data_IF_552051672933
#
_entry.id   IF_552051672933
#
_cell.length_a   1.000
_cell.length_b   1.000
_cell.length_c   1.000
_cell.angle_alpha   90.00
_cell.angle_beta   90.00
_cell.angle_gamma   90.00
#
_symmetry.space_group_name_H-M   'P 1'
#
loop_
_entity.id
_entity.type
_entity.pdbx_description
1 polymer ?
#
# COMPACT_ATOMS: atom_id res chain seq x y z
N UNK A 1 2.13 33.86 -48.83
CA UNK A 1 2.96 32.79 -47.65
C UNK A 1 2.52 33.40 -46.49
N UNK A 2 2.93 31.63 -46.44
CA UNK A 2 2.94 31.23 -44.40
C UNK A 2 3.88 32.01 -43.88
N UNK A 3 3.42 32.89 -42.60
CA UNK A 3 4.15 33.53 -41.75
C UNK A 3 4.62 32.03 -40.72
N UNK A 4 5.62 32.03 -40.21
CA UNK A 4 6.54 31.13 -39.63
C UNK A 4 7.15 31.76 -38.34
N UNK A 5 6.71 31.80 -37.17
CA UNK A 5 7.79 31.97 -35.96
C UNK A 5 8.59 30.61 -35.43
N UNK A 6 9.50 30.62 -35.32
CA UNK A 6 10.70 29.77 -34.25
C UNK A 6 10.75 30.16 -32.58
N UNK A 7 10.51 29.73 -32.08
CA UNK A 7 10.38 29.92 -30.77
C UNK A 7 11.72 29.04 -30.08
N UNK A 8 12.07 27.86 -30.39
CA UNK A 8 13.15 27.07 -30.16
C UNK A 8 13.29 25.96 -31.39
N UNK A 9 14.64 25.32 -31.39
CA UNK A 9 14.95 23.94 -32.43
C UNK A 9 13.48 22.87 -32.34
N UNK A 10 12.50 23.33 -31.24
CA UNK A 10 11.46 21.94 -31.19
C UNK A 10 10.31 22.74 -31.75
N UNK A 11 10.05 23.97 -31.35
CA UNK A 11 8.77 24.74 -31.10
C UNK A 11 8.36 25.69 -31.70
N UNK A 12 7.49 26.13 -32.77
CA UNK A 12 7.11 27.09 -33.91
C UNK A 12 5.55 27.43 -34.38
N UNK A 13 5.41 28.52 -34.40
CA UNK A 13 4.01 29.11 -34.73
C UNK A 13 4.19 29.30 -36.76
N UNK A 14 2.89 28.75 -37.19
CA UNK A 14 2.67 29.18 -38.62
C UNK A 14 1.34 29.77 -38.61
N UNK A 15 1.43 30.59 -39.40
CA UNK A 15 -0.30 31.48 -39.59
C UNK A 15 -0.43 30.44 -41.10
N UNK A 16 -1.51 29.61 -40.75
CA UNK A 16 -2.70 28.98 -41.58
C UNK A 16 -3.97 29.42 -41.79
N UNK A 17 -4.29 29.31 -43.16
CA UNK A 17 -5.55 29.56 -43.46
C UNK A 17 -6.22 30.80 -42.29
N UNK A 18 -5.22 31.48 -42.02
CA UNK A 18 -6.08 32.98 -40.79
C UNK A 18 -6.04 32.28 -39.68
N UNK A 19 -5.40 31.18 -39.00
CA UNK A 19 -5.42 30.42 -37.96
C UNK A 19 -4.02 29.96 -37.20
N UNK A 20 -3.61 30.81 -36.30
CA UNK A 20 -2.56 30.03 -35.34
C UNK A 20 -1.99 28.66 -35.07
N UNK A 21 -1.54 28.06 -35.73
CA UNK A 21 -1.06 26.23 -36.08
C UNK A 21 0.30 26.63 -34.56
N UNK A 22 0.10 25.84 -33.99
CA UNK A 22 1.56 25.37 -33.18
C UNK A 22 2.24 24.08 -33.68
N UNK A 23 3.83 23.80 -33.73
CA UNK A 23 4.08 22.54 -34.78
C UNK A 23 4.87 22.44 -33.29
N UNK A 24 5.62 21.34 -33.34
CA UNK A 24 6.31 20.55 -32.40
C UNK A 24 7.17 19.65 -33.22
N UNK A 25 8.74 19.82 -33.44
CA UNK A 25 9.50 19.13 -34.13
C UNK A 25 8.92 18.95 -35.91
N UNK A 26 8.53 19.73 -36.29
CA UNK A 26 7.60 19.99 -37.71
C UNK A 26 5.82 19.53 -37.38
N UNK A 27 5.69 18.72 -36.66
CA UNK A 27 4.78 17.94 -36.69
C UNK A 27 3.31 19.28 -36.27
N UNK A 28 2.07 19.21 -36.42
CA UNK A 28 1.00 20.01 -35.84
C UNK A 28 1.12 19.41 -34.66
N UNK A 29 0.51 20.26 -33.36
CA UNK A 29 0.29 20.33 -32.22
C UNK A 29 -0.98 20.51 -32.28
N UNK A 30 -2.22 19.48 -32.19
CA UNK A 30 -3.84 19.29 -32.31
C UNK A 30 -4.18 19.68 -31.05
N UNK A 31 -3.27 19.55 -29.50
CA UNK A 31 -3.90 18.97 -28.40
C UNK A 31 -4.32 20.35 -27.57
N UNK A 32 -5.65 21.08 -27.31
CA UNK A 32 -5.88 21.99 -26.52
C UNK A 32 -5.48 23.44 -27.04
N UNK A 33 -6.32 23.85 -28.41
CA UNK A 33 -5.81 25.35 -28.44
C UNK A 33 -6.69 26.51 -27.61
N UNK A 34 -6.21 26.66 -26.57
CA UNK A 34 -6.07 28.28 -25.78
C UNK A 34 -5.82 28.72 -25.62
N UNK A 35 -5.15 29.87 -26.52
CA UNK A 35 -4.24 30.72 -26.13
C UNK A 35 -5.02 32.18 -26.21
N UNK A 36 -4.90 32.34 -24.51
CA UNK A 36 -5.32 33.61 -24.33
C UNK A 36 -5.03 34.88 -24.27
N UNK A 37 -5.77 36.08 -25.35
CA UNK A 37 -5.10 36.95 -25.80
C UNK A 37 -6.21 38.35 -25.06
N UNK A 38 -7.08 38.01 -24.63
CA UNK A 38 -7.95 38.66 -24.20
C UNK A 38 -8.52 38.66 -22.83
N UNK A 39 -7.40 39.00 -21.78
CA UNK A 39 -7.65 39.03 -20.37
C UNK A 39 -8.51 40.30 -20.28
N UNK A 40 -9.39 40.70 -19.90
CA UNK A 40 -9.85 42.17 -20.01
C UNK A 40 -9.50 42.69 -18.67
N UNK A 41 -8.04 43.68 -18.51
CA UNK A 41 -7.34 43.59 -17.58
C UNK A 41 -7.86 44.84 -16.73
N UNK A 42 -9.01 45.69 -17.28
CA UNK A 42 -9.32 46.90 -16.74
C UNK A 42 -10.83 46.17 -15.80
N UNK A 43 -11.44 44.64 -16.11
CA UNK A 43 -11.93 43.99 -14.97
C UNK A 43 -11.47 43.13 -13.88
N UNK A 44 -10.46 43.04 -13.90
CA UNK A 44 -9.79 42.57 -12.85
C UNK A 44 -9.76 43.66 -11.63
N UNK A 45 -10.45 43.20 -10.43
CA UNK A 45 -9.98 44.10 -9.22
C UNK A 45 -8.60 44.36 -9.08
N UNK A 46 -7.51 43.33 -8.90
CA UNK A 46 -6.02 43.60 -8.70
C UNK A 46 -4.97 42.53 -9.31
N UNK A 47 -4.40 43.01 -9.64
CA UNK A 47 -3.25 42.09 -10.63
C UNK A 47 -2.07 41.70 -9.62
N UNK A 48 -2.08 42.10 -8.07
CA UNK A 48 -1.07 41.53 -7.33
C UNK A 48 -1.13 40.21 -6.82
N UNK A 49 -2.71 40.09 -7.09
CA UNK A 49 -3.05 38.68 -6.45
C UNK A 49 -3.37 37.26 -7.42
N UNK A 50 -3.02 37.51 -8.25
CA UNK A 50 -2.79 36.84 -9.75
C UNK A 50 -1.81 35.86 -9.78
N UNK A 51 -1.38 34.56 -9.30
CA UNK A 51 -0.57 33.88 -9.63
C UNK A 51 -0.56 32.78 -10.36
N UNK A 52 -1.33 32.44 -11.69
CA UNK A 52 -1.41 32.26 -12.81
C UNK A 52 -2.03 32.55 -13.58
N UNK A 53 -1.89 31.68 -14.87
CA UNK A 53 -3.35 32.57 -16.03
C UNK A 53 -4.63 31.57 -15.23
N UNK A 54 -4.30 30.19 -15.09
CA UNK A 54 -5.56 29.28 -14.84
C UNK A 54 -6.65 30.16 -13.57
N UNK A 55 -5.94 31.18 -12.66
CA UNK A 55 -6.50 31.85 -11.82
C UNK A 55 -7.13 33.03 -12.52
N UNK A 56 -6.36 33.88 -13.48
CA UNK A 56 -6.97 35.06 -14.05
C UNK A 56 -8.48 34.24 -15.15
N UNK A 57 -7.92 33.08 -15.58
CA UNK A 57 -9.69 32.62 -16.13
C UNK A 57 -10.59 32.35 -15.25
N UNK A 58 -10.32 31.83 -13.88
CA UNK A 58 -11.41 31.53 -13.19
C UNK A 58 -12.07 33.09 -12.84
N UNK A 59 -11.11 33.70 -12.33
CA UNK A 59 -11.84 35.08 -12.07
C UNK A 59 -12.47 35.80 -12.97
N UNK A 60 -12.26 35.87 -14.21
CA UNK A 60 -12.85 35.88 -15.86
C UNK A 60 -14.23 35.16 -15.61
N UNK A 61 -14.13 34.16 -15.58
CA UNK A 61 -15.14 32.98 -15.55
C UNK A 61 -16.20 33.87 -14.62
N UNK A 62 -15.67 33.84 -13.65
CA UNK A 62 -17.08 34.22 -12.41
C UNK A 62 -17.60 35.47 -12.45
N UNK A 63 -16.33 36.55 -13.52
CA UNK A 63 -17.40 37.77 -13.91
C UNK A 63 -18.49 37.23 -14.88
N UNK A 64 -17.74 36.47 -16.09
CA UNK A 64 -18.84 36.69 -17.05
C UNK A 64 -19.69 35.70 -17.41
N UNK A 65 -20.81 36.03 -16.60
CA UNK A 65 -22.21 36.04 -16.97
C UNK A 65 -23.14 37.47 -17.78
N UNK A 66 -21.63 38.11 -17.91
CA UNK A 66 -22.24 39.37 -18.37
C UNK A 66 -21.48 39.73 -20.28
N UNK A 67 -21.90 39.65 -20.35
CA UNK A 67 -21.81 39.96 -22.76
C UNK A 67 -20.31 40.66 -22.65
N UNK A 68 -19.82 39.83 -23.10
CA UNK A 68 -18.57 39.85 -23.46
C UNK A 68 -18.66 40.19 -24.97
N UNK A 69 -18.75 41.25 -25.77
CA UNK A 69 -18.09 41.74 -27.01
C UNK A 69 -16.53 41.53 -27.34
N UNK A 70 -16.37 40.48 -28.06
CA UNK A 70 -14.99 40.24 -28.55
C UNK A 70 -14.69 41.30 -29.35
N UNK A 71 -13.80 41.92 -28.95
CA UNK A 71 -13.17 42.39 -29.90
C UNK A 71 -12.47 41.48 -31.47
N UNK A 72 -12.84 41.97 -32.28
CA UNK A 72 -12.90 41.18 -33.37
C UNK A 72 -10.98 41.49 -33.94
N UNK A 73 -10.26 40.36 -33.37
CA UNK A 73 -8.65 40.98 -33.75
C UNK A 73 -8.55 40.05 -35.36
N UNK A 74 -7.87 40.83 -36.06
CA UNK A 74 -6.97 40.55 -37.09
C UNK A 74 -6.59 38.60 -37.41
N UNK A 75 -6.47 37.88 -37.67
CA UNK A 75 -5.36 37.04 -37.47
C UNK A 75 -4.02 37.11 -37.71
N UNK A 76 -3.41 38.08 -38.06
CA UNK A 76 -2.28 38.55 -38.20
C UNK A 76 -1.72 39.12 -36.75
N UNK A 77 -2.33 39.90 -35.67
CA UNK A 77 -2.15 40.54 -34.81
C UNK A 77 -2.15 39.23 -33.33
N UNK A 78 -3.55 38.25 -33.94
CA UNK A 78 -3.65 37.15 -32.86
C UNK A 78 -2.63 36.32 -33.00
N UNK A 79 -1.99 36.04 -34.21
CA UNK A 79 -0.47 35.51 -34.61
C UNK A 79 0.46 35.95 -33.73
N UNK A 80 0.68 37.39 -33.37
CA UNK A 80 1.93 37.77 -33.22
C UNK A 80 1.53 37.65 -31.69
N UNK A 81 0.56 38.10 -31.10
CA UNK A 81 -0.34 37.96 -29.90
C UNK A 81 0.62 36.44 -28.89
N UNK A 82 0.26 35.32 -30.00
CA UNK A 82 0.05 33.53 -29.58
C UNK A 82 1.72 33.66 -29.68
N UNK A 83 2.40 34.10 -30.39
CA UNK A 83 3.95 33.83 -30.61
C UNK A 83 4.64 34.72 -29.45
N UNK A 84 4.01 36.00 -28.80
CA UNK A 84 4.93 36.21 -27.36
C UNK A 84 4.38 35.58 -26.50
N UNK A 85 3.14 35.06 -26.61
CA UNK A 85 2.57 34.56 -25.08
C UNK A 85 3.91 33.05 -24.66
N UNK A 86 3.84 32.44 -26.38
CA UNK A 86 4.65 31.23 -26.20
C UNK A 86 6.35 31.19 -25.80
N UNK A 87 6.67 32.33 -26.90
CA UNK A 87 8.09 32.92 -26.13
C UNK A 87 8.50 33.68 -24.67
N UNK A 88 7.36 34.59 -24.47
CA UNK A 88 7.55 34.63 -22.89
C UNK A 88 7.95 33.13 -21.85
N UNK A 89 6.88 32.26 -22.27
CA UNK A 89 6.98 30.78 -21.70
C UNK A 89 8.35 30.07 -21.71
N UNK A 90 8.76 30.11 -22.98
CA UNK A 90 9.57 29.64 -23.46
C UNK A 90 11.11 30.33 -22.33
N UNK A 91 11.39 31.73 -22.43
CA UNK A 91 12.04 32.40 -22.16
C UNK A 91 12.29 32.01 -20.19
N UNK A 92 11.29 32.07 -19.97
CA UNK A 92 10.89 32.06 -18.48
C UNK A 92 10.99 30.48 -17.97
N UNK A 93 11.86 29.37 -18.71
CA UNK A 93 11.87 27.88 -18.62
C UNK A 93 10.64 27.27 -18.28
N UNK A 94 9.92 27.58 -19.49
CA UNK A 94 8.37 26.79 -19.57
C UNK A 94 7.60 26.77 -18.06
N UNK A 95 7.64 27.64 -16.89
CA UNK A 95 7.11 28.20 -16.34
C UNK A 95 5.41 27.98 -16.35
N UNK A 96 4.75 26.92 -15.54
CA UNK A 96 3.41 26.78 -16.06
C UNK A 96 2.32 27.63 -15.73
N UNK A 97 2.86 28.70 -14.54
CA UNK A 97 1.77 29.53 -14.68
C UNK A 97 1.87 30.79 -15.47
N UNK A 98 2.43 31.08 -16.70
CA UNK A 98 2.53 31.89 -17.70
C UNK A 98 1.32 31.28 -18.98
N UNK A 99 1.27 30.11 -18.88
CA UNK A 99 0.14 29.45 -19.60
C UNK A 99 -0.93 28.85 -18.90
N UNK A 100 -1.76 28.60 -19.60
CA UNK A 100 -3.06 27.54 -19.23
C UNK A 100 -2.45 26.41 -19.04
N UNK A 101 -3.10 25.78 -17.94
CA UNK A 101 -2.49 24.70 -17.25
C UNK A 101 -2.77 23.47 -18.21
N UNK A 102 -3.96 23.27 -18.92
CA UNK A 102 -4.15 22.79 -20.45
C UNK A 102 -2.88 22.63 -21.49
N UNK A 103 -3.00 23.69 -21.78
CA UNK A 103 -1.84 23.89 -23.13
C UNK A 103 -0.22 23.71 -22.29
N UNK A 104 -0.13 24.21 -21.63
CA UNK A 104 1.31 24.27 -20.60
C UNK A 104 1.70 22.49 -20.87
N UNK A 105 1.17 21.84 -19.96
CA UNK A 105 0.92 20.81 -20.04
C UNK A 105 1.03 19.50 -20.94
N UNK A 106 0.30 19.83 -21.45
CA UNK A 106 0.38 18.76 -23.25
C UNK A 106 1.37 19.11 -23.85
N UNK A 107 2.33 20.67 -23.74
CA UNK A 107 2.99 21.21 -25.01
C UNK A 107 4.42 20.65 -24.22
N UNK A 108 4.47 20.71 -22.50
CA UNK A 108 6.07 19.88 -22.16
C UNK A 108 5.77 18.38 -22.25
N UNK A 109 4.67 17.43 -22.41
CA UNK A 109 4.55 16.36 -23.05
C UNK A 109 5.27 16.56 -24.03
N UNK A 110 4.57 17.01 -25.75
CA UNK A 110 5.12 17.17 -26.94
C UNK A 110 6.53 17.31 -26.87
N UNK A 111 7.31 18.20 -26.02
CA UNK A 111 8.41 18.89 -26.19
C UNK A 111 9.44 17.51 -25.48
N UNK A 112 8.79 17.21 -24.07
CA UNK A 112 9.64 15.99 -23.54
C UNK A 112 9.82 14.48 -24.63
N UNK A 113 9.03 14.56 -25.32
CA UNK A 113 8.95 13.41 -26.95
C UNK A 113 10.07 13.44 -27.44
N UNK A 114 10.03 14.98 -28.33
CA UNK A 114 10.96 15.04 -28.88
C UNK A 114 12.94 16.14 -28.59
N UNK A 115 12.73 15.28 -27.41
CA UNK A 115 13.91 15.67 -26.65
C UNK A 115 14.62 16.80 -26.02
N UNK A 116 13.55 17.86 -26.02
CA UNK A 116 13.95 18.90 -24.99
C UNK A 116 14.10 18.89 -23.35
N UNK A 117 15.39 18.58 -23.47
CA UNK A 117 15.71 18.25 -21.72
C UNK A 117 15.41 19.55 -20.62
N UNK A 118 15.21 20.47 -21.06
CA UNK A 118 15.05 21.30 -20.18
C UNK A 118 13.35 21.07 -19.85
N UNK A 119 12.03 21.22 -21.03
CA UNK A 119 11.02 20.67 -21.05
C UNK A 119 11.01 19.42 -19.64
N UNK A 120 11.67 18.22 -20.44
CA UNK A 120 11.74 16.73 -19.67
C UNK A 120 11.68 17.26 -18.07
N UNK A 121 12.68 18.12 -17.52
CA UNK A 121 12.83 18.19 -16.53
C UNK A 121 11.52 19.18 -15.40
N UNK A 122 10.75 20.08 -16.02
CA UNK A 122 9.65 21.09 -16.05
C UNK A 122 8.70 19.80 -15.99
N UNK A 123 8.52 19.44 -16.78
CA UNK A 123 7.57 18.38 -17.07
C UNK A 123 7.35 17.33 -15.84
N UNK A 124 8.03 17.00 -15.27
CA UNK A 124 8.60 15.45 -14.54
C UNK A 124 7.88 16.45 -12.99
N UNK A 125 8.50 17.63 -12.44
CA UNK A 125 8.21 18.38 -10.92
C UNK A 125 6.44 18.54 -12.16
N UNK A 126 6.03 19.45 -12.58
CA UNK A 126 4.28 19.01 -12.71
C UNK A 126 3.81 18.25 -13.13
N UNK A 127 4.12 17.10 -13.32
CA UNK A 127 3.55 15.64 -13.11
C UNK A 127 3.43 15.33 -11.26
N UNK A 128 4.78 15.69 -10.49
CA UNK A 128 4.92 15.32 -9.37
C UNK A 128 3.44 16.41 -9.13
N UNK A 129 4.14 17.57 -9.04
CA UNK A 129 2.83 18.35 -8.61
C UNK A 129 1.27 17.91 -8.58
N UNK A 130 0.81 17.92 -9.91
CA UNK A 130 -0.70 17.30 -10.13
C UNK A 130 -0.94 15.99 -9.44
N UNK A 131 0.03 15.15 -9.01
CA UNK A 131 -0.42 14.09 -8.89
C UNK A 131 -0.55 13.69 -7.16
N UNK A 132 0.20 15.23 -6.23
CA UNK A 132 -0.09 15.40 -5.24
C UNK A 132 -1.10 16.04 -5.04
N UNK A 133 -1.31 17.23 -5.56
CA UNK A 133 -2.39 18.06 -5.25
C UNK A 133 -3.89 18.18 -6.39
N UNK A 134 -3.69 17.20 -7.01
CA UNK A 134 -4.67 16.96 -8.48
C UNK A 134 -5.62 16.69 -7.36
N UNK A 135 -7.24 16.02 -8.23
CA UNK A 135 -8.05 15.65 -8.08
C UNK A 135 -8.07 14.04 -8.46
N UNK A 136 -9.07 13.04 -8.04
CA UNK A 136 -9.14 11.75 -7.97
C UNK A 136 -8.92 11.36 -9.80
N UNK A 137 -9.79 12.19 -10.45
CA UNK A 137 -9.84 12.33 -12.05
C UNK A 137 -8.23 12.50 -12.68
N UNK A 138 -7.24 13.64 -12.20
CA UNK A 138 -6.00 13.89 -12.58
C UNK A 138 -5.16 12.51 -11.95
N UNK A 139 -5.03 11.77 -10.91
CA UNK A 139 -3.85 11.09 -10.59
C UNK A 139 -4.39 9.87 -11.79
N UNK A 140 -5.92 9.55 -11.71
CA UNK A 140 -6.14 8.39 -12.79
C UNK A 140 -5.91 8.68 -14.24
N UNK A 141 -6.02 10.04 -14.63
CA UNK A 141 -5.55 10.15 -15.90
C UNK A 141 -4.02 10.37 -15.98
N UNK A 142 -2.98 10.79 -15.14
CA UNK A 142 -2.16 10.50 -14.97
C UNK A 142 -1.37 9.09 -14.93
N UNK A 143 -2.19 7.81 -14.66
CA UNK A 143 -1.76 6.44 -14.30
C UNK A 143 -1.86 5.70 -15.56
N UNK A 144 -3.07 6.46 -16.21
CA UNK A 144 -3.35 5.77 -17.60
C UNK A 144 -3.02 6.53 -18.91
N UNK A 145 -2.12 7.54 -18.56
CA UNK A 145 -1.45 8.42 -19.72
C UNK A 145 0.27 7.62 -19.65
N UNK A 146 0.61 8.11 -20.81
CA UNK A 146 2.03 7.31 -20.80
C UNK A 146 2.99 8.67 -20.21
N UNK A 147 2.51 9.22 -19.49
CA UNK A 147 3.58 10.12 -18.98
C UNK A 147 3.78 9.57 -17.70
N UNK A 148 3.96 8.75 -16.94
CA UNK A 148 4.40 7.81 -15.93
C UNK A 148 5.81 7.88 -16.69
N UNK A 149 5.53 7.10 -17.79
CA UNK A 149 7.24 6.50 -18.91
C UNK A 149 8.20 7.74 -18.76
N UNK A 150 7.87 9.15 -18.53
CA UNK A 150 8.77 9.64 -18.34
C UNK A 150 9.61 9.88 -16.82
N UNK A 151 9.17 9.31 -16.04
CA UNK A 151 9.47 9.31 -14.80
C UNK A 151 10.07 7.91 -14.45
N UNK A 152 11.63 8.27 -13.78
CA UNK A 152 12.00 6.84 -13.19
C UNK A 152 11.34 5.95 -12.37
N UNK A 153 12.12 4.85 -11.46
CA UNK A 153 11.08 3.75 -11.02
C UNK A 153 10.91 4.39 -9.92
N UNK A 154 11.92 4.77 -9.17
CA UNK A 154 11.70 5.85 -7.80
C UNK A 154 11.03 6.72 -7.90
N UNK A 155 10.73 7.85 -8.65
CA UNK A 155 10.00 8.98 -9.18
C UNK A 155 8.49 8.32 -8.73
N UNK A 156 8.21 7.45 -9.85
CA UNK A 156 7.22 6.56 -9.71
C UNK A 156 6.51 6.36 -8.29
N UNK A 157 7.45 5.65 -7.63
CA UNK A 157 7.22 5.00 -6.73
C UNK A 157 6.80 6.00 -5.23
N UNK A 158 8.05 6.85 -5.58
CA UNK A 158 7.32 8.53 -4.46
C UNK A 158 6.00 9.15 -4.34
N UNK A 159 5.53 8.78 -5.73
CA UNK A 159 4.37 9.49 -6.11
C UNK A 159 3.30 7.98 -5.31
N UNK A 160 3.26 6.84 -5.40
CA UNK A 160 2.91 5.51 -5.04
C UNK A 160 2.73 5.39 -3.34
N UNK A 161 3.87 5.77 -2.81
CA UNK A 161 4.36 5.47 -1.81
C UNK A 161 4.22 6.76 -0.52
N UNK A 162 4.18 6.95 0.80
CA UNK A 162 4.98 7.56 1.26
C UNK A 162 6.05 7.51 1.61
N UNK A 163 7.13 8.54 1.67
CA UNK A 163 8.42 8.36 2.00
C UNK A 163 8.78 7.40 3.03
N UNK A 164 8.69 7.38 4.26
CA UNK A 164 8.80 6.42 5.07
C UNK A 164 8.44 5.40 4.83
N UNK A 165 7.44 4.49 3.94
CA UNK A 165 7.23 3.39 3.57
C UNK A 165 8.26 2.93 2.37
N UNK A 166 8.88 3.47 1.28
CA UNK A 166 9.21 3.40 0.43
C UNK A 166 10.63 3.29 0.96
N UNK A 167 11.19 4.16 1.90
CA UNK A 167 12.88 3.92 2.46
C UNK A 167 12.86 2.53 2.83
N UNK A 168 11.55 2.07 3.86
CA UNK A 168 11.65 0.71 4.49
C UNK A 168 11.28 -0.67 3.41
N UNK A 169 10.86 -0.36 2.15
CA UNK A 169 10.78 -1.54 1.46
C UNK A 169 11.80 -1.37 0.45
N UNK A 170 12.86 -0.41 0.35
CA UNK A 170 14.17 -0.27 -0.13
C UNK A 170 15.13 -0.90 0.70
N UNK A 171 15.13 -0.83 1.85
CA UNK A 171 15.70 -1.33 2.56
C UNK A 171 15.67 -2.92 2.80
N UNK A 172 14.24 -3.49 3.01
CA UNK A 172 13.75 -4.62 3.03
C UNK A 172 14.40 -5.50 1.46
N UNK A 173 13.86 -4.57 0.63
CA UNK A 173 14.15 -4.98 -0.75
C UNK A 173 16.01 -5.85 -1.52
N UNK A 174 16.77 -4.81 -0.58
CA UNK A 174 18.38 -4.78 -0.37
C UNK A 174 18.70 -5.64 0.69
N UNK A 175 17.69 -5.90 1.39
CA UNK A 175 18.52 -7.08 2.83
C UNK A 175 17.84 -8.27 2.03
N UNK A 176 17.10 -8.31 0.99
CA UNK A 176 16.25 -10.22 0.85
C UNK A 176 17.12 -10.26 -0.21
N UNK A 177 17.19 -9.19 -1.45
CA UNK A 177 17.62 -9.28 -3.12
C UNK A 177 18.82 -8.83 -3.18
N UNK A 178 19.85 -8.83 -2.82
CA UNK A 178 20.70 -7.90 -2.42
C UNK A 178 21.77 -7.49 -3.79
N UNK A 179 21.37 -8.63 -4.90
CA UNK A 179 21.75 -8.04 -6.65
C UNK A 179 20.93 -7.69 -6.96
N UNK A 180 19.49 -7.49 -6.70
CA UNK A 180 18.61 -6.67 -7.68
C UNK A 180 18.53 -5.82 -7.77
N UNK A 181 18.01 -4.98 -8.27
CA UNK A 181 17.53 -2.98 -8.31
C UNK A 181 16.29 -3.50 -7.47
N UNK A 182 16.40 -2.61 -5.85
CA UNK A 182 15.22 -2.18 -5.43
C UNK A 182 14.07 -2.28 -5.52
N UNK A 183 13.92 -1.17 -6.29
CA UNK A 183 12.66 -0.42 -6.74
C UNK A 183 12.28 -1.03 -8.55
N UNK A 184 12.93 -2.19 -8.86
CA UNK A 184 11.86 -2.88 -9.57
C UNK A 184 11.61 -4.14 -9.01
N UNK A 185 12.24 -4.65 -7.77
CA UNK A 185 11.27 -5.81 -6.57
C UNK A 185 9.95 -4.90 -6.41
N UNK A 186 10.45 -3.55 -5.78
CA UNK A 186 8.94 -2.85 -5.01
C UNK A 186 7.70 -3.12 -6.06
N UNK A 187 8.16 -2.30 -7.70
CA UNK A 187 7.16 -3.02 -8.32
C UNK A 187 6.71 -3.92 -8.85
N UNK A 188 6.89 -5.35 -8.77
CA UNK A 188 6.89 -6.26 -8.79
C UNK A 188 5.86 -6.58 -7.52
N UNK A 189 6.59 -6.73 -6.44
CA UNK A 189 5.47 -6.85 -5.24
C UNK A 189 4.15 -5.67 -5.06
N UNK A 190 4.09 -4.81 -6.09
CA UNK A 190 3.11 -4.26 -5.96
C UNK A 190 2.21 -4.39 -7.17
N UNK A 191 2.80 -5.23 -8.16
CA UNK A 191 2.00 -5.67 -9.43
C UNK A 191 1.27 -7.11 -9.27
N UNK A 192 1.80 -8.26 -7.89
CA UNK A 192 1.86 -9.38 -7.68
C UNK A 192 0.68 -9.41 -6.50
N UNK A 193 -0.01 -8.32 -6.17
CA UNK A 193 -0.41 -7.84 -4.87
C UNK A 193 0.01 -8.31 -4.01
N UNK A 194 0.77 -8.82 -3.73
CA UNK A 194 2.06 -9.15 -2.34
C UNK A 194 1.73 -7.76 -1.58
N UNK A 195 1.49 -6.12 -2.07
CA UNK A 195 1.32 -4.93 -1.35
C UNK A 195 0.22 -4.81 -1.48
N UNK A 196 -0.56 -4.45 -0.54
CA UNK A 196 -2.12 -3.09 -0.44
C UNK A 196 -1.39 -2.21 0.46
N UNK A 197 -1.86 -0.95 -0.25
CA UNK A 197 -1.71 0.51 0.08
C UNK A 197 -3.24 1.24 1.11
N UNK A 198 -2.74 1.96 1.88
CA UNK A 198 -3.92 2.27 1.93
C UNK A 198 -3.30 3.88 2.06
N UNK A 199 -4.16 4.93 1.86
CA UNK A 199 -3.47 6.30 1.64
C UNK A 199 -1.77 6.44 1.58
N UNK A 200 -1.41 5.85 0.61
CA UNK A 200 0.11 5.37 0.24
C UNK A 200 0.44 4.83 1.69
N UNK A 201 0.20 4.00 2.25
CA UNK A 201 0.71 3.65 3.30
C UNK A 201 0.43 1.88 3.19
N UNK A 202 1.83 1.42 3.29
CA UNK A 202 1.71 -0.25 3.17
C UNK A 202 0.44 -0.61 4.44
N UNK A 203 -0.53 -1.80 4.20
CA UNK A 203 -1.30 -1.86 5.27
C UNK A 203 -1.28 -3.54 5.14
N UNK A 204 -0.81 -4.17 4.03
CA UNK A 204 -0.42 -5.76 4.22
C UNK A 204 0.62 -5.55 3.36
N UNK A 205 1.61 -6.87 3.80
CA UNK A 205 2.96 -7.66 3.16
C UNK A 205 2.88 -8.77 3.14
N UNK A 206 2.13 -9.55 1.90
CA UNK A 206 2.15 -11.39 2.10
C UNK A 206 3.30 -11.97 0.71
N UNK A 207 4.48 -12.21 1.41
CA UNK A 207 5.45 -12.69 0.52
C UNK A 207 5.40 -14.37 0.99
N UNK A 208 3.93 -15.29 0.89
CA UNK A 208 3.64 -16.38 1.13
C UNK A 208 3.51 -16.95 -0.27
N UNK A 209 3.78 -15.52 -1.95
CA UNK A 209 4.03 -16.46 -2.96
C UNK A 209 5.26 -16.58 -3.56
N UNK A 210 6.45 -16.12 -2.56
CA UNK A 210 7.63 -16.56 -3.04
C UNK A 210 8.33 -16.79 -2.14
N UNK A 211 9.36 -17.73 -2.86
CA UNK A 211 10.32 -18.97 -1.75
C UNK A 211 11.52 -18.17 -1.73
N UNK A 212 11.55 -17.30 -0.29
CA UNK A 212 12.35 -16.77 -0.74
C UNK A 212 13.62 -17.04 0.60
N UNK A 213 13.34 -18.64 1.22
CA UNK A 213 14.26 -19.13 1.63
C UNK A 213 15.08 -18.34 2.82
N UNK A 214 14.73 -17.57 3.27
CA UNK A 214 14.97 -16.48 4.64
C UNK A 214 15.41 -17.34 5.78
N UNK A 215 16.71 -17.05 6.11
CA UNK A 215 16.90 -17.53 7.63
C UNK A 215 16.90 -16.77 8.83
N UNK A 216 16.79 -15.36 8.08
CA UNK A 216 16.59 -14.23 9.40
C UNK A 216 15.44 -13.18 8.91
N UNK A 217 15.30 -12.98 10.00
CA UNK A 217 13.59 -12.15 9.73
C UNK A 217 14.40 -11.01 9.40
N UNK A 218 13.60 -9.92 8.12
CA UNK A 218 14.14 -9.12 7.88
C UNK A 218 13.64 -7.75 8.46
N UNK A 219 14.47 -7.19 9.05
CA UNK A 219 13.92 -6.23 9.84
C UNK A 219 13.20 -4.86 9.72
N UNK A 220 13.94 -4.65 8.58
CA UNK A 220 13.16 -3.75 7.73
C UNK A 220 12.07 -3.32 7.47
N UNK A 221 11.67 -4.16 7.53
CA UNK A 221 9.72 -4.80 7.46
C UNK A 221 9.28 -4.15 8.61
N UNK A 222 9.97 -4.15 9.81
CA UNK A 222 9.66 -3.22 11.33
C UNK A 222 9.08 -2.48 11.36
N UNK A 223 9.83 -1.29 10.06
CA UNK A 223 9.80 0.22 9.60
C UNK A 223 8.26 0.25 9.42
N UNK A 224 7.46 -0.28 8.71
CA UNK A 224 6.06 -0.33 7.88
C UNK A 224 5.30 -0.35 9.03
N UNK A 225 5.25 1.52 10.06
CA UNK A 225 4.12 1.33 11.18
C UNK A 225 2.60 1.51 10.70
N UNK A 226 2.44 1.39 9.30
CA UNK A 226 0.97 1.11 9.41
C UNK A 226 0.75 -0.49 8.48
N UNK A 227 1.57 -1.15 8.59
CA UNK A 227 0.72 -2.87 8.62
C UNK A 227 0.08 -3.50 9.77
N UNK A 228 -1.13 -3.78 8.62
CA UNK A 228 -2.11 -4.71 9.70
C UNK A 228 -2.27 -6.01 9.38
N UNK A 229 -1.69 -6.50 8.06
CA UNK A 229 -1.32 -7.79 8.07
C UNK A 229 0.45 -8.04 6.96
N UNK A 230 0.94 -8.84 7.48
CA UNK A 230 2.10 -9.26 7.86
C UNK A 230 1.85 -11.43 7.48
N UNK A 231 2.96 -11.59 6.36
CA UNK A 231 3.14 -12.68 5.53
C UNK A 231 4.29 -13.73 5.75
N UNK A 232 5.00 -14.34 6.49
CA UNK A 232 6.10 -14.56 5.74
C UNK A 232 6.16 -15.91 6.32
N UNK A 233 5.27 -16.88 5.37
CA UNK A 233 5.44 -18.20 5.44
C UNK A 233 6.50 -19.22 4.63
N UNK A 234 6.82 -20.06 4.91
CA UNK A 234 7.66 -21.20 4.22
C UNK A 234 8.99 -20.67 4.71
N UNK A 235 9.77 -19.86 5.22
CA UNK A 235 10.41 -19.23 5.37
C UNK A 235 11.68 -20.32 6.46
N UNK A 236 12.87 -20.16 6.77
CA UNK A 236 13.65 -21.23 7.21
C UNK A 236 14.29 -19.80 8.95
N UNK A 237 13.25 -18.85 9.17
CA UNK A 237 13.23 -18.09 10.44
C UNK A 237 14.06 -19.13 11.75
N UNK A 238 14.50 -18.82 12.32
CA UNK A 238 14.81 -19.73 13.95
C UNK A 238 14.43 -18.69 14.70
N UNK A 239 14.47 -17.59 14.40
CA UNK A 239 13.85 -16.48 16.06
C UNK A 239 13.21 -15.62 15.09
N UNK A 240 12.29 -14.50 15.89
CA UNK A 240 11.59 -13.59 15.66
C UNK A 240 12.38 -12.16 16.44
N UNK A 241 12.71 -11.31 15.77
CA UNK A 241 13.26 -10.31 16.39
C UNK A 241 11.98 -9.28 17.68
N UNK A 242 12.89 -9.18 18.91
CA UNK A 242 12.13 -8.51 20.35
C UNK A 242 11.52 -7.34 19.26
N UNK A 243 11.80 -6.23 18.80
CA UNK A 243 11.30 -5.02 18.24
C UNK A 243 9.61 -5.47 17.08
N UNK A 244 9.56 -6.45 16.75
CA UNK A 244 8.19 -6.89 16.65
C UNK A 244 7.17 -6.69 16.82
N UNK A 245 7.01 -5.76 18.02
CA UNK A 245 6.11 -5.37 19.18
C UNK A 245 6.19 -3.35 18.28
N UNK A 246 6.48 -3.01 17.70
CA UNK A 246 6.44 -1.79 17.00
C UNK A 246 5.73 -2.06 15.71
N UNK A 247 5.43 -2.78 15.78
CA UNK A 247 3.86 -2.99 14.87
C UNK A 247 2.68 -3.16 15.47
N UNK A 248 2.70 -1.96 16.31
CA UNK A 248 1.54 -1.62 17.40
C UNK A 248 0.23 -1.99 17.27
N UNK A 249 -0.05 -1.89 15.78
CA UNK A 249 -1.46 -1.86 14.57
C UNK A 249 -1.69 -2.98 14.15
N UNK A 250 -0.24 -4.28 14.36
CA UNK A 250 -0.55 -5.17 13.44
C UNK A 250 -1.61 -5.94 13.63
N UNK A 251 -2.54 -6.85 12.88
CA UNK A 251 -4.28 -7.28 13.28
C UNK A 251 -3.43 -8.84 13.18
N UNK A 252 -2.86 -9.62 12.31
CA UNK A 252 -2.25 -10.92 11.41
C UNK A 252 -1.18 -10.95 11.38
N UNK A 253 -0.47 -11.81 11.69
CA UNK A 253 0.51 -12.16 11.20
C UNK A 253 0.84 -13.41 10.90
N UNK A 254 1.53 -13.67 10.41
CA UNK A 254 1.46 -15.55 9.69
C UNK A 254 2.54 -15.88 9.41
N UNK A 255 3.41 -16.68 10.43
CA UNK A 255 4.85 -17.38 10.57
C UNK A 255 4.96 -18.68 10.26
N UNK A 256 3.88 -19.73 9.70
CA UNK A 256 3.76 -20.62 9.88
C UNK A 256 4.95 -21.44 8.56
N UNK A 257 5.09 -22.69 8.72
CA UNK A 257 6.25 -23.69 7.83
C UNK A 257 7.60 -22.51 8.16
N UNK A 258 8.38 -22.14 9.53
CA UNK A 258 9.46 -21.60 9.74
C UNK A 258 10.29 -22.91 10.55
N UNK A 259 11.19 -22.37 11.31
CA UNK A 259 12.31 -22.99 12.27
C UNK A 259 12.34 -22.41 13.68
N UNK A 260 11.14 -21.67 13.92
CA UNK A 260 11.12 -20.87 15.09
C UNK A 260 10.90 -21.73 16.21
N UNK A 261 12.23 -21.46 17.37
CA UNK A 261 12.21 -21.95 18.40
C UNK A 261 11.57 -21.59 19.40
N UNK A 262 11.22 -20.19 19.33
CA UNK A 262 10.58 -19.70 20.48
C UNK A 262 9.90 -18.31 19.78
N UNK A 263 8.87 -17.76 20.41
CA UNK A 263 8.35 -16.28 20.19
C UNK A 263 8.81 -15.23 21.06
N UNK A 264 9.07 -14.67 21.30
CA UNK A 264 9.66 -13.54 21.72
C UNK A 264 8.42 -13.04 22.51
N UNK A 265 9.06 -12.18 23.58
CA UNK A 265 8.05 -11.90 24.98
C UNK A 265 7.06 -10.57 24.76
N UNK A 266 8.08 -9.63 23.96
CA UNK A 266 7.36 -8.65 23.17
C UNK A 266 6.10 -8.57 22.13
N UNK A 267 6.17 -9.84 21.73
CA UNK A 267 4.90 -10.42 20.63
C UNK A 267 3.97 -9.59 21.36
N UNK A 268 3.61 -10.02 22.87
CA UNK A 268 2.22 -10.31 23.58
C UNK A 268 1.91 -8.49 23.84
N UNK A 269 2.93 -7.77 23.53
CA UNK A 269 2.34 -6.27 23.36
C UNK A 269 1.74 -5.43 22.02
N UNK A 270 1.87 -6.24 21.49
CA UNK A 270 1.10 -6.24 20.01
C UNK A 270 -0.96 -6.83 20.17
N UNK A 271 -1.30 -5.66 21.27
CA UNK A 271 -2.55 -5.73 21.60
C UNK A 271 -3.30 -6.28 20.25
N UNK A 272 -3.48 -5.60 19.63
CA UNK A 272 -4.35 -5.39 18.33
C UNK A 272 -4.37 -6.38 17.34
N UNK A 273 -3.36 -7.09 17.95
CA UNK A 273 -3.57 -8.97 17.01
C UNK A 273 -4.68 -9.69 17.02
N UNK A 274 -5.42 -10.22 15.99
CA UNK A 274 -6.53 -10.60 16.18
C UNK A 274 -6.17 -12.30 15.54
N UNK A 275 -5.36 -12.31 14.59
CA UNK A 275 -4.94 -13.95 14.15
C UNK A 275 -3.37 -13.64 14.24
N UNK A 276 -2.98 -15.09 14.73
CA UNK A 276 -1.68 -15.41 15.27
C UNK A 276 -0.92 -16.96 14.69
N UNK A 277 -0.50 -17.14 13.44
CA UNK A 277 -0.40 -18.65 12.96
C UNK A 277 1.14 -18.47 12.69
N UNK A 278 1.85 -19.93 13.79
CA UNK A 278 2.75 -19.84 13.61
C UNK A 278 3.38 -21.56 13.58
N UNK A 279 2.35 -22.40 13.25
CA UNK A 279 2.30 -23.51 12.86
C UNK A 279 3.25 -24.18 12.05
N UNK A 280 4.29 -25.52 12.43
CA UNK A 280 5.06 -25.92 11.35
C UNK A 280 6.45 -25.46 11.89
N UNK A 281 6.40 -25.09 13.08
CA UNK A 281 7.80 -24.46 13.68
C UNK A 281 8.28 -25.15 14.63
N UNK A 282 9.07 -25.10 15.37
CA UNK A 282 9.83 -25.67 16.81
C UNK A 282 10.23 -24.86 17.85
N UNK A 283 8.17 -24.34 17.81
CA UNK A 283 8.24 -24.11 19.60
C UNK A 283 7.93 -24.81 20.48
N UNK A 284 8.44 -24.26 21.69
CA UNK A 284 8.82 -25.57 22.81
C UNK A 284 7.73 -24.99 24.04
N UNK A 285 7.34 -23.77 23.81
CA UNK A 285 6.79 -22.81 25.11
C UNK A 285 5.92 -21.45 24.66
N UNK A 286 4.88 -21.22 24.94
CA UNK A 286 4.39 -19.76 24.77
C UNK A 286 5.25 -18.89 25.51
N UNK A 287 5.29 -17.80 25.30
CA UNK A 287 5.54 -16.60 26.27
C UNK A 287 4.68 -16.56 27.29
N UNK A 288 4.97 -16.31 28.16
CA UNK A 288 4.36 -16.12 29.94
C UNK A 288 3.08 -15.12 29.57
N UNK A 289 3.25 -14.09 28.94
CA UNK A 289 2.09 -13.38 29.07
C UNK A 289 0.86 -13.47 27.39
N UNK A 290 1.39 -14.01 27.09
CA UNK A 290 0.79 -14.55 25.63
C UNK A 290 -1.05 -14.19 26.18
N UNK A 291 -1.65 -14.92 27.24
CA UNK A 291 -3.11 -14.08 27.44
C UNK A 291 -3.01 -12.35 27.15
N UNK A 292 -2.42 -11.46 27.02
CA UNK A 292 -2.44 -10.12 27.39
C UNK A 292 -2.99 -9.71 25.68
N UNK A 293 -2.77 -10.70 24.91
CA UNK A 293 -3.21 -10.67 23.50
C UNK A 293 -5.00 -10.64 23.39
N UNK A 294 -5.87 -9.74 24.28
CA UNK A 294 -7.16 -10.06 24.32
C UNK A 294 -8.16 -9.99 23.07
N UNK A 295 -7.64 -8.98 22.07
CA UNK A 295 -8.55 -9.16 20.37
C UNK A 295 -8.02 -10.48 19.95
N UNK A 296 -7.14 -11.54 20.50
CA UNK A 296 -6.89 -12.92 19.19
C UNK A 296 -8.03 -13.56 19.13
N UNK A 297 -8.58 -13.94 18.22
CA UNK A 297 -9.54 -14.82 17.68
C UNK A 297 -9.19 -15.80 17.02
N UNK A 298 -8.20 -16.26 16.31
CA UNK A 298 -7.33 -17.48 15.76
C UNK A 298 -5.44 -17.34 16.27
N UNK A 299 -5.97 -18.45 16.45
CA UNK A 299 -4.23 -18.95 17.12
C UNK A 299 -3.84 -20.52 16.57
N UNK A 300 -2.81 -20.64 15.24
CA UNK A 300 -2.72 -21.51 14.95
C UNK A 300 -1.01 -22.19 15.52
N UNK A 301 -0.83 -22.88 16.38
CA UNK A 301 -0.27 -23.95 16.92
C UNK A 301 -0.09 -25.41 16.76
N UNK A 302 -0.65 -25.37 15.64
CA UNK A 302 -0.02 -26.85 14.84
C UNK A 302 1.09 -27.57 14.34
N UNK A 303 1.64 -28.49 14.67
CA UNK A 303 2.98 -29.41 13.99
C UNK A 303 4.03 -28.52 14.72
N UNK A 304 4.28 -28.17 15.99
CA UNK A 304 4.91 -27.84 17.11
C UNK A 304 5.78 -28.25 17.87
N UNK A 305 6.46 -28.45 19.34
CA UNK A 305 6.66 -29.10 20.26
C UNK A 305 6.47 -28.37 21.60
N UNK A 306 5.36 -28.24 21.96
CA UNK A 306 4.72 -27.52 22.97
C UNK A 306 4.41 -28.49 23.86
N UNK A 307 4.81 -28.41 24.85
CA UNK A 307 4.63 -29.32 26.32
C UNK A 307 3.65 -29.21 27.05
N UNK A 308 3.40 -27.95 27.18
CA UNK A 308 2.39 -27.10 28.30
C UNK A 308 2.20 -25.78 27.48
N UNK A 309 0.95 -25.28 28.24
CA UNK A 309 -0.11 -23.89 27.89
C UNK A 309 0.44 -23.23 29.10
N UNK A 310 1.08 -21.97 29.15
CA UNK A 310 1.47 -21.00 30.41
C UNK A 310 0.24 -20.63 31.03
N UNK A 311 -0.22 -20.49 32.30
CA UNK A 311 -1.03 -19.97 33.17
C UNK A 311 -2.03 -18.87 32.79
N UNK A 312 -1.66 -17.62 32.15
CA UNK A 312 -2.37 -16.80 31.83
C UNK A 312 -3.06 -17.47 30.41
N UNK A 313 -2.86 -18.31 29.72
CA UNK A 313 -3.46 -18.45 28.87
C UNK A 313 -4.65 -18.69 28.13
N UNK A 314 -5.75 -18.76 29.53
CA UNK A 314 -6.83 -18.81 29.95
C UNK A 314 -7.62 -17.46 29.72
N UNK A 315 -6.96 -16.42 29.42
CA UNK A 315 -7.42 -14.69 29.60
C UNK A 315 -7.40 -14.51 28.30
N UNK A 316 -7.16 -15.28 26.82
CA UNK A 316 -7.70 -15.22 25.35
C UNK A 316 -9.11 -15.31 25.34
N UNK A 317 -10.00 -14.60 25.72
CA UNK A 317 -11.00 -14.76 26.31
C UNK A 317 -12.26 -14.35 24.84
N UNK A 318 -11.40 -13.70 23.73
CA UNK A 318 -12.04 -13.82 22.55
C UNK A 318 -11.52 -15.12 21.41
N UNK A 319 -10.90 -16.16 22.03
CA UNK A 319 -10.12 -16.47 21.23
C UNK A 319 -11.31 -17.52 20.59
N UNK A 320 -11.74 -17.70 19.31
CA UNK A 320 -12.70 -18.42 18.70
C UNK A 320 -11.91 -20.09 17.95
N UNK A 321 -10.56 -19.79 17.41
CA UNK A 321 -10.24 -21.04 16.70
C UNK A 321 -8.63 -20.86 17.45
N UNK A 322 -8.71 -22.33 17.78
CA UNK A 322 -7.44 -23.05 18.48
C UNK A 322 -6.93 -24.40 17.59
N UNK A 323 -5.81 -24.30 17.12
CA UNK A 323 -4.97 -25.69 16.80
C UNK A 323 -4.19 -25.72 17.68
N UNK A 324 -3.65 -26.60 18.11
CA UNK A 324 -2.81 -27.35 18.66
C UNK A 324 -2.14 -28.76 18.55
N UNK A 325 -2.80 -29.14 17.21
CA UNK A 325 -2.81 -30.43 16.65
C UNK A 325 -0.98 -30.80 16.59
N UNK A 326 -0.58 -32.15 16.66
CA UNK A 326 0.82 -32.54 16.31
C UNK A 326 1.76 -32.23 17.34
N UNK A 327 1.86 -31.59 18.50
CA UNK A 327 2.07 -31.04 19.19
C UNK A 327 2.63 -32.63 20.90
N UNK A 328 3.02 -31.81 21.64
CA UNK A 328 3.42 -32.31 22.87
C UNK A 328 2.72 -32.57 24.27
N UNK A 329 1.50 -31.52 24.22
CA UNK A 329 0.89 -31.74 25.25
C UNK A 329 0.41 -32.96 26.27
N UNK A 330 1.06 -33.11 27.58
CA UNK A 330 0.67 -34.12 28.29
C UNK A 330 -0.68 -33.99 29.60
N UNK A 331 -0.76 -32.51 29.45
CA UNK A 331 -2.28 -32.10 30.29
C UNK A 331 -2.74 -30.63 29.82
N UNK A 332 -3.91 -30.29 30.24
CA UNK A 332 -4.86 -29.14 29.70
C UNK A 332 -5.39 -28.85 31.30
N UNK A 333 -5.07 -27.33 31.44
CA UNK A 333 -5.08 -26.68 33.03
C UNK A 333 -6.70 -26.70 32.98
N UNK A 334 -7.42 -27.27 34.38
CA UNK A 334 -9.00 -26.78 34.43
C UNK A 334 -9.55 -25.11 34.01
N UNK A 335 -8.79 -24.24 33.88
CA UNK A 335 -8.68 -22.88 33.51
C UNK A 335 -8.36 -22.51 31.99
N UNK A 336 -8.38 -23.63 31.48
CA UNK A 336 -8.57 -24.20 29.92
C UNK A 336 -10.29 -23.85 29.54
N UNK A 337 -10.90 -23.90 30.09
CA UNK A 337 -12.26 -23.83 29.67
C UNK A 337 -13.02 -22.38 30.07
N UNK A 338 -12.02 -21.44 30.42
CA UNK A 338 -12.64 -20.33 30.33
C UNK A 338 -12.54 -19.39 29.35
N UNK A 339 -11.50 -20.26 27.98
CA UNK A 339 -11.94 -19.76 26.54
C UNK A 339 -13.39 -20.09 25.83
N UNK A 340 -14.42 -19.50 26.70
CA UNK A 340 -15.92 -19.33 26.32
C UNK A 340 -16.24 -19.20 24.99
N UNK A 341 -15.47 -18.58 23.92
CA UNK A 341 -15.65 -17.77 22.82
C UNK A 341 -15.16 -19.20 22.15
N UNK A 342 -14.56 -20.20 22.02
CA UNK A 342 -14.02 -21.35 21.36
C UNK A 342 -14.73 -21.76 20.90
N UNK A 343 -15.17 -21.71 19.36
CA UNK A 343 -15.83 -22.77 18.37
C UNK A 343 -15.05 -23.32 17.84
N UNK A 344 -13.91 -23.20 17.48
CA UNK A 344 -13.18 -24.58 17.33
C UNK A 344 -11.90 -25.13 17.53
N UNK A 345 -11.61 -25.98 17.81
CA UNK A 345 -10.58 -27.01 18.75
C UNK A 345 -9.98 -27.91 18.18
N UNK A 346 -8.34 -28.17 17.82
CA UNK A 346 -7.77 -28.84 17.62
C UNK A 346 -6.50 -29.56 18.63
N UNK A 347 -6.63 -30.33 19.09
CA UNK A 347 -6.04 -31.19 19.92
C UNK A 347 -4.79 -32.42 19.38
N UNK A 348 -5.43 -32.86 18.66
CA UNK A 348 -5.13 -34.17 17.92
C UNK A 348 -3.83 -34.20 17.70
N UNK A 349 -3.01 -35.98 18.20
CA UNK A 349 -1.62 -36.08 18.21
C UNK A 349 -1.17 -35.54 19.15
N UNK A 350 -1.63 -35.50 20.38
CA UNK A 350 -0.78 -35.12 21.77
C UNK A 350 -0.48 -36.09 22.51
N UNK A 351 -0.27 -36.18 23.98
CA UNK A 351 0.13 -36.91 24.72
C UNK A 351 -0.78 -36.74 25.82
N UNK A 352 -2.01 -36.17 25.61
CA UNK A 352 -3.23 -35.94 27.18
C UNK A 352 -3.70 -36.97 26.94
N UNK A 353 -3.82 -38.29 28.16
CA UNK A 353 -4.34 -38.79 29.32
C UNK A 353 -5.46 -38.68 30.09
N UNK A 354 -5.96 -37.20 29.58
CA UNK A 354 -6.99 -36.85 30.34
C UNK A 354 -7.63 -35.39 29.73
N UNK A 355 -8.76 -35.12 29.88
CA UNK A 355 -9.63 -33.68 29.62
C UNK A 355 -9.91 -33.50 30.61
N UNK A 356 -10.12 -31.98 31.04
CA UNK A 356 -10.42 -31.69 32.58
C UNK A 356 -11.95 -31.54 32.06
N UNK A 357 -12.75 -32.03 33.29
CA UNK A 357 -13.94 -31.95 33.80
C UNK A 357 -14.74 -31.09 32.78
N UNK A 358 -14.38 -29.88 33.30
CA UNK A 358 -14.68 -28.25 32.58
C UNK A 358 -14.85 -28.93 31.32
N UNK A 359 -14.22 -29.41 30.07
CA UNK A 359 -14.52 -29.46 29.12
C UNK A 359 -16.27 -29.47 28.22
N UNK A 360 -17.19 -30.18 29.16
CA UNK A 360 -18.50 -29.94 28.99
C UNK A 360 -19.14 -28.48 29.00
N UNK A 361 -18.36 -27.30 29.31
CA UNK A 361 -19.17 -25.73 29.78
C UNK A 361 -18.46 -25.27 28.79
N UNK A 362 -17.35 -25.71 27.78
CA UNK A 362 -17.24 -24.94 26.37
C UNK A 362 -18.37 -24.74 25.24
N UNK A 363 -19.49 -23.95 25.92
CA UNK A 363 -20.67 -24.03 25.28
C UNK A 363 -20.50 -23.59 23.66
N UNK A 364 -19.88 -22.20 23.37
CA UNK A 364 -19.38 -22.24 21.85
C UNK A 364 -19.21 -23.56 21.09
N UNK A 365 -18.05 -24.64 22.14
CA UNK A 365 -17.65 -25.45 20.71
C UNK A 365 -18.73 -26.14 19.81
N UNK A 366 -18.04 -25.92 18.53
CA UNK A 366 -18.83 -26.22 17.38
C UNK A 366 -17.85 -27.54 17.06
N UNK A 367 -16.35 -27.64 16.91
CA UNK A 367 -15.90 -28.65 16.10
C UNK A 367 -14.47 -28.62 17.09
N UNK A 368 -14.54 -30.46 17.72
CA UNK A 368 -13.50 -30.65 18.64
C UNK A 368 -12.61 -31.96 17.62
N UNK A 369 -11.34 -31.76 17.57
CA UNK A 369 -10.32 -32.96 17.57
C UNK A 369 -9.65 -33.08 18.34
N UNK A 370 -9.74 -34.73 18.71
CA UNK A 370 -8.70 -34.66 19.86
C UNK A 370 -8.40 -36.33 19.61
N UNK A 371 -8.09 -36.45 18.55
CA UNK A 371 -7.68 -37.96 17.81
C UNK A 371 -6.20 -38.01 17.77
N UNK A 372 -5.85 -39.49 18.18
CA UNK A 372 -4.89 -39.65 18.23
C UNK A 372 -3.89 -39.31 19.94
N UNK A 373 -4.57 -39.51 20.75
CA UNK A 373 -4.29 -38.85 22.02
C UNK A 373 -4.66 -40.10 23.02
N UNK A 374 -3.69 -40.72 23.99
CA UNK A 374 -3.88 -41.68 24.74
C UNK A 374 -4.68 -41.32 25.69
N UNK A 375 -5.70 -41.23 25.51
CA UNK A 375 -7.08 -40.43 26.80
C UNK A 375 -7.71 -41.47 27.43
N UNK A 376 -7.25 -42.48 28.47
CA UNK A 376 -7.39 -43.60 29.03
C UNK A 376 -8.16 -42.97 30.59
N UNK A 377 -8.28 -41.86 30.79
CA UNK A 377 -8.64 -41.52 32.12
C UNK A 377 -9.81 -40.52 31.79
N UNK A 378 -10.49 -40.80 30.90
CA UNK A 378 -11.56 -39.41 30.16
C UNK A 378 -12.32 -40.56 29.46
N UNK A 379 -12.68 -41.25 29.65
CA UNK A 379 -13.70 -42.37 28.83
C UNK A 379 -15.38 -42.19 29.39
N UNK A 380 -15.49 -41.85 30.80
CA UNK A 380 -17.03 -41.20 30.91
C UNK A 380 -17.18 -40.15 30.10
N UNK A 381 -16.05 -38.71 30.86
CA UNK A 381 -16.17 -37.61 29.74
C UNK A 381 -16.44 -37.60 28.07
N UNK A 382 -15.61 -38.50 28.00
CA UNK A 382 -16.00 -38.79 26.05
C UNK A 382 -17.48 -39.08 26.02
N UNK A 383 -17.74 -40.36 26.76
CA UNK A 383 -19.59 -40.44 26.23
C UNK A 383 -19.99 -39.32 26.54
N UNK A 384 -20.14 -38.59 27.23
CA UNK A 384 -20.96 -37.15 27.80
C UNK A 384 -20.11 -36.24 26.38
N UNK A 385 -18.95 -36.13 25.83
CA UNK A 385 -19.21 -35.40 25.07
C UNK A 385 -19.49 -35.45 23.39
N UNK A 386 -19.89 -37.00 23.24
CA UNK A 386 -19.75 -37.92 22.20
C UNK A 386 -21.75 -37.15 21.97
N UNK A 387 -22.32 -37.10 23.62
CA UNK A 387 -23.72 -37.06 23.21
C UNK A 387 -23.77 -35.42 22.86
N UNK A 388 -22.50 -34.32 22.86
CA UNK A 388 -23.15 -33.23 22.30
C UNK A 388 -23.50 -32.68 21.60
N UNK A 389 -24.23 -31.94 20.49
CA UNK A 389 -24.23 -32.15 18.97
C UNK A 389 -22.99 -30.98 18.72
N UNK A 390 -21.83 -31.48 18.84
CA UNK A 390 -20.59 -30.83 18.11
C UNK A 390 -19.95 -31.65 16.88
N UNK A 391 -19.30 -31.50 15.88
CA UNK A 391 -18.65 -31.93 14.96
C UNK A 391 -17.22 -32.35 15.66
N UNK A 392 -17.35 -33.67 16.42
CA UNK A 392 -16.10 -34.66 16.79
C UNK A 392 -15.07 -35.47 16.21
N UNK A 393 -13.94 -35.68 16.13
CA UNK A 393 -13.29 -36.48 15.97
C UNK A 393 -12.69 -37.26 17.40
N UNK A 394 -12.28 -38.35 17.51
CA UNK A 394 -12.07 -38.63 18.66
C UNK A 394 -11.00 -39.75 18.44
#
# INVERSE_FOLDING_TARGET
MTKEFRINQFLSLRLECGQTMIYVAGEEFIQCKSLLLDIPVAEISSLEMIDSIDEAVQEIENFSQRNMNRTRISPEVEFWGHCSNLQTWYEHDYDTRLLHSNLAFSLLGKLTEVGDTLAKGIFKTELINRYENGTDKTREYIRDSKALGYLSKEEILNLMLKTEDLIALTEFAEEVWVKEDPYKIIFALMSEEEVKLENRKVTELDLSGIDLELEKFPESVLKLKSLKKLVLRGNYFREIPENISELNILKELWLNGNEISHLPDSICHITSLERLEVGGNKIHALPKNIGDLKLLRSLGLGSNEITNLPDPFYKLESLETLSLADNKLNDLPETFCNLASLKWLSLSNNKLSRLPECFLNLKSLEYLDISKNPLTESQELLEKIKKLRIKSRF
#
